data_IF_146536923692
#
_entry.id   IF_146536923692
#
_cell.length_a   1.000
_cell.length_b   1.000
_cell.length_c   1.000
_cell.angle_alpha   90.00
_cell.angle_beta   90.00
_cell.angle_gamma   90.00
#
_symmetry.space_group_name_H-M   'P 1'
#
loop_
_entity.id
_entity.type
_entity.pdbx_description
1 polymer ?
#
# COMPACT_ATOMS: atom_id res chain seq x y z
N UNK A 1 -44.65 -43.60 -58.23
CA UNK A 1 -44.67 -43.53 -57.06
C UNK A 1 -43.99 -41.95 -57.04
N UNK A 2 -44.73 -41.04 -57.12
CA UNK A 2 -44.15 -39.67 -57.06
C UNK A 2 -44.50 -39.08 -55.48
N UNK A 3 -43.22 -38.80 -54.75
CA UNK A 3 -42.92 -38.30 -52.92
C UNK A 3 -43.05 -36.57 -53.76
N UNK A 4 -43.78 -36.54 -52.73
CA UNK A 4 -44.07 -34.73 -52.90
C UNK A 4 -43.69 -34.24 -51.42
N UNK A 5 -42.36 -33.54 -51.49
CA UNK A 5 -41.43 -32.95 -50.32
C UNK A 5 -42.25 -31.69 -50.19
N UNK A 6 -43.26 -31.55 -48.88
CA UNK A 6 -43.67 -30.50 -48.84
C UNK A 6 -42.40 -30.06 -47.79
N UNK A 7 -42.10 -28.46 -48.38
CA UNK A 7 -41.27 -27.79 -47.36
C UNK A 7 -41.91 -26.66 -46.89
N UNK A 8 -42.46 -27.16 -45.01
CA UNK A 8 -42.61 -26.55 -44.36
C UNK A 8 -41.65 -24.98 -44.07
N UNK A 9 -41.36 -24.37 -44.03
CA UNK A 9 -41.14 -23.10 -44.09
C UNK A 9 -41.73 -21.98 -42.61
N UNK A 10 -40.69 -22.85 -41.77
CA UNK A 10 -41.37 -22.37 -40.31
C UNK A 10 -41.26 -20.75 -40.43
N UNK A 11 -41.98 -19.79 -40.69
CA UNK A 11 -42.21 -18.53 -39.90
C UNK A 11 -41.67 -18.47 -38.25
N UNK A 12 -40.60 -17.89 -38.26
CA UNK A 12 -40.13 -17.71 -36.63
C UNK A 12 -40.54 -16.09 -36.42
N UNK A 13 -41.58 -15.56 -35.92
CA UNK A 13 -41.99 -14.24 -35.61
C UNK A 13 -40.82 -14.26 -34.49
N UNK A 14 -40.02 -13.32 -35.40
CA UNK A 14 -39.07 -12.49 -34.87
C UNK A 14 -39.70 -11.39 -33.59
N UNK A 15 -40.04 -11.81 -32.65
CA UNK A 15 -40.42 -11.34 -31.78
C UNK A 15 -39.48 -10.30 -31.26
N UNK A 16 -39.47 -8.54 -31.99
CA UNK A 16 -39.04 -7.28 -31.55
C UNK A 16 -39.53 -6.84 -30.15
N UNK A 17 -38.60 -7.68 -28.99
CA UNK A 17 -39.07 -6.93 -27.77
C UNK A 17 -38.96 -5.08 -27.81
N UNK A 18 -40.17 -4.67 -28.37
CA UNK A 18 -40.07 -3.23 -28.15
C UNK A 18 -39.59 -3.18 -26.65
N UNK A 19 -38.57 -2.55 -26.22
CA UNK A 19 -37.91 -2.42 -24.78
C UNK A 19 -39.22 -1.22 -24.50
N UNK A 20 -39.52 -1.62 -23.68
CA UNK A 20 -40.82 -0.92 -23.24
C UNK A 20 -39.98 0.85 -22.21
N UNK A 21 -40.20 1.89 -22.76
CA UNK A 21 -39.56 2.93 -21.81
C UNK A 21 -39.72 2.90 -20.23
N UNK A 22 -38.35 3.18 -19.79
CA UNK A 22 -38.45 2.66 -18.52
C UNK A 22 -39.13 3.99 -17.15
N UNK A 23 -39.28 3.62 -16.23
CA UNK A 23 -40.15 4.39 -15.74
C UNK A 23 -38.96 5.67 -15.05
N UNK A 24 -38.04 5.58 -15.04
CA UNK A 24 -37.29 6.61 -14.72
C UNK A 24 -36.66 7.57 -15.66
N UNK A 25 -37.25 7.57 -16.85
CA UNK A 25 -36.93 7.76 -17.89
C UNK A 25 -37.50 9.49 -17.62
N UNK A 26 -39.11 9.38 -18.07
CA UNK A 26 -39.54 10.55 -17.72
C UNK A 26 -39.31 11.44 -15.94
N UNK A 27 -39.18 12.73 -15.97
CA UNK A 27 -38.86 13.18 -15.13
C UNK A 27 -39.85 13.12 -14.35
N UNK A 28 -40.97 13.40 -14.33
CA UNK A 28 -42.17 12.95 -13.40
C UNK A 28 -42.14 11.36 -12.59
N UNK A 29 -42.20 10.61 -13.41
CA UNK A 29 -42.33 9.31 -13.22
C UNK A 29 -40.90 8.81 -12.26
N UNK A 30 -39.70 9.52 -13.01
CA UNK A 30 -38.56 9.19 -11.68
C UNK A 30 -38.54 9.59 -10.45
N UNK A 31 -39.10 10.85 -10.32
CA UNK A 31 -39.47 11.70 -9.03
C UNK A 31 -40.89 10.85 -8.38
N UNK A 32 -41.66 10.00 -8.88
CA UNK A 32 -42.66 9.02 -8.22
C UNK A 32 -42.29 8.19 -8.19
N UNK A 33 -41.08 7.33 -8.51
CA UNK A 33 -40.47 6.12 -8.57
C UNK A 33 -39.23 6.11 -7.08
N UNK A 34 -38.54 7.15 -7.42
CA UNK A 34 -37.27 6.79 -7.10
C UNK A 34 -36.90 8.63 -6.06
N UNK A 35 -38.13 8.61 -4.69
CA UNK A 35 -38.68 9.91 -4.22
C UNK A 35 -36.84 9.91 -3.21
N UNK A 36 -36.42 11.26 -3.45
CA UNK A 36 -35.23 11.66 -2.93
C UNK A 36 -35.17 11.62 -1.69
N UNK A 37 -36.08 11.69 -0.65
CA UNK A 37 -35.96 10.84 0.62
C UNK A 37 -36.01 9.44 0.88
N UNK A 38 -35.73 8.45 0.08
CA UNK A 38 -35.61 7.09 0.21
C UNK A 38 -34.54 6.76 -0.76
N UNK A 39 -33.93 7.78 -1.70
CA UNK A 39 -32.49 7.27 -2.89
C UNK A 39 -32.22 8.42 -3.31
N UNK A 40 -30.85 8.01 -3.56
CA UNK A 40 -30.27 9.15 -4.12
C UNK A 40 -29.78 9.13 -5.49
N UNK A 41 -30.01 10.01 -6.48
CA UNK A 41 -29.82 9.45 -7.96
C UNK A 41 -29.18 10.65 -8.81
N UNK A 42 -28.86 10.23 -10.07
CA UNK A 42 -28.29 10.68 -10.65
C UNK A 42 -28.48 10.35 -12.30
N UNK A 43 -29.06 11.36 -13.11
CA UNK A 43 -29.28 11.25 -14.40
C UNK A 43 -28.33 11.41 -15.29
N UNK A 44 -28.30 11.16 -16.82
CA UNK A 44 -27.66 11.81 -17.74
C UNK A 44 -27.83 11.06 -19.48
N UNK A 45 -28.00 12.19 -19.99
CA UNK A 45 -28.39 11.35 -21.26
C UNK A 45 -27.57 12.13 -22.25
N UNK A 46 -27.52 11.68 -23.87
CA UNK A 46 -26.58 11.94 -24.79
C UNK A 46 -27.17 10.95 -25.66
N UNK A 47 -27.11 12.49 -27.18
CA UNK A 47 -26.79 11.57 -28.43
C UNK A 47 -25.21 11.25 -28.95
N UNK A 48 -25.45 9.94 -29.87
CA UNK A 48 -24.40 10.07 -30.38
C UNK A 48 -23.46 10.95 -31.25
N UNK A 49 -22.16 11.11 -30.72
CA UNK A 49 -21.34 11.80 -31.69
C UNK A 49 -20.73 10.88 -33.57
N UNK A 50 -20.92 11.98 -34.42
CA UNK A 50 -20.08 11.88 -35.50
C UNK A 50 -19.30 10.89 -35.18
N UNK A 51 -18.90 9.34 -35.20
CA UNK A 51 -17.55 8.62 -35.68
C UNK A 51 -17.96 7.56 -34.32
N UNK A 52 -18.52 8.23 -33.22
CA UNK A 52 -18.51 7.31 -31.37
C UNK A 52 -19.24 6.15 -31.84
N UNK A 53 -18.99 5.09 -31.01
CA UNK A 53 -19.37 3.63 -31.35
C UNK A 53 -20.44 3.92 -29.58
N UNK A 54 -21.63 3.16 -29.85
CA UNK A 54 -22.63 3.09 -29.16
C UNK A 54 -22.67 2.62 -27.58
N UNK A 55 -20.77 1.35 -27.65
CA UNK A 55 -20.33 1.88 -26.30
C UNK A 55 -20.24 2.47 -25.83
N UNK A 56 -18.99 3.32 -26.38
CA UNK A 56 -18.43 4.63 -25.65
C UNK A 56 -19.42 5.47 -25.41
N UNK A 57 -20.50 5.75 -26.36
CA UNK A 57 -21.56 6.55 -25.56
C UNK A 57 -22.06 6.34 -24.35
N UNK A 58 -22.39 4.90 -24.79
CA UNK A 58 -23.05 4.63 -23.24
C UNK A 58 -22.40 4.35 -21.69
N UNK A 59 -21.35 4.10 -22.22
CA UNK A 59 -20.00 4.27 -21.09
C UNK A 59 -19.83 5.42 -20.22
N UNK A 60 -19.90 6.88 -21.66
CA UNK A 60 -19.92 8.23 -21.10
C UNK A 60 -21.24 8.65 -19.96
N UNK A 61 -22.34 8.11 -20.75
CA UNK A 61 -23.64 8.77 -20.22
C UNK A 61 -23.29 7.88 -18.53
N UNK A 62 -23.35 6.59 -18.59
CA UNK A 62 -23.09 5.35 -17.27
C UNK A 62 -22.59 6.41 -15.87
N UNK A 63 -20.94 6.62 -16.93
CA UNK A 63 -20.20 7.20 -15.66
C UNK A 63 -20.59 8.76 -15.55
N UNK A 64 -21.30 9.79 -16.40
CA UNK A 64 -21.93 10.75 -15.86
C UNK A 64 -23.52 10.92 -15.08
N UNK A 65 -23.93 9.87 -15.09
CA UNK A 65 -25.00 9.78 -14.60
C UNK A 65 -24.39 8.98 -12.56
N UNK A 66 -23.24 7.99 -12.93
CA UNK A 66 -22.53 7.79 -11.31
C UNK A 66 -22.36 8.78 -10.76
N UNK A 67 -21.76 9.81 -11.50
CA UNK A 67 -21.00 11.16 -10.67
C UNK A 67 -21.84 12.11 -10.22
N UNK A 68 -23.26 11.99 -11.15
CA UNK A 68 -24.41 13.05 -10.53
C UNK A 68 -25.13 12.16 -9.16
N UNK A 69 -25.17 10.83 -9.13
CA UNK A 69 -25.78 10.52 -7.81
C UNK A 69 -24.63 10.65 -6.78
N UNK A 70 -23.10 10.58 -7.27
CA UNK A 70 -22.29 11.29 -6.51
C UNK A 70 -22.03 11.84 -5.85
N UNK A 71 -22.47 13.39 -6.61
CA UNK A 71 -22.40 14.42 -6.50
C UNK A 71 -23.27 14.79 -4.93
N UNK A 72 -24.56 14.19 -5.48
CA UNK A 72 -25.83 14.45 -4.59
C UNK A 72 -25.25 14.38 -2.57
N UNK A 73 -24.53 12.99 -2.99
CA UNK A 73 -23.87 12.39 -1.55
C UNK A 73 -23.11 13.44 -1.00
N UNK A 74 -22.14 13.80 -1.85
CA UNK A 74 -20.86 14.58 -1.51
C UNK A 74 -20.96 16.28 -0.69
N UNK A 75 -22.46 16.75 -1.45
CA UNK A 75 -23.15 17.93 -1.08
C UNK A 75 -22.61 17.77 0.22
N UNK A 76 -23.30 16.89 1.26
CA UNK A 76 -23.61 16.63 2.59
C UNK A 76 -22.40 16.21 3.37
N UNK A 77 -21.27 15.66 2.64
CA UNK A 77 -20.01 15.32 3.18
C UNK A 77 -19.14 16.41 3.35
N UNK A 78 -19.06 17.12 2.79
CA UNK A 78 -18.15 18.27 3.15
C UNK A 78 -17.77 19.45 4.67
N UNK A 79 -18.19 18.93 5.57
CA UNK A 79 -18.04 19.65 7.04
C UNK A 79 -17.87 18.51 8.24
N UNK A 80 -17.45 17.46 7.49
CA UNK A 80 -17.25 16.20 8.92
C UNK A 80 -15.77 16.17 9.32
N UNK A 81 -15.32 16.74 9.99
CA UNK A 81 -13.68 16.76 10.56
C UNK A 81 -13.21 15.37 11.59
N UNK A 82 -13.06 14.14 11.09
CA UNK A 82 -13.02 12.83 11.95
C UNK A 82 -11.20 12.43 12.63
N UNK A 83 -10.60 12.89 11.81
CA UNK A 83 -9.38 12.40 11.71
C UNK A 83 -7.72 12.84 12.20
N UNK A 84 -8.06 14.48 12.71
CA UNK A 84 -7.01 15.42 12.78
C UNK A 84 -5.92 14.87 13.81
N UNK A 85 -6.04 13.51 14.91
CA UNK A 85 -5.24 13.54 16.13
C UNK A 85 -4.49 12.45 15.11
N UNK A 86 -4.59 11.33 14.61
CA UNK A 86 -3.88 10.41 13.78
C UNK A 86 -3.00 11.33 12.42
N UNK A 87 -3.46 12.54 11.54
CA UNK A 87 -2.91 12.88 11.15
C UNK A 87 -1.69 13.64 11.42
N UNK A 88 -1.82 14.45 12.63
CA UNK A 88 -0.77 15.19 13.15
C UNK A 88 0.15 13.95 13.95
N UNK A 89 -0.54 12.98 14.21
CA UNK A 89 0.84 12.23 15.36
C UNK A 89 1.88 11.78 14.25
N UNK A 90 1.06 11.23 12.30
CA UNK A 90 1.80 10.49 11.21
C UNK A 90 2.90 12.18 10.90
N UNK A 91 2.78 12.80 10.75
CA UNK A 91 3.50 14.15 10.47
C UNK A 91 4.74 14.38 11.38
N UNK A 92 5.01 13.42 12.21
CA UNK A 92 6.08 13.64 13.20
C UNK A 92 7.31 12.29 12.87
N UNK A 93 6.41 11.75 12.01
CA UNK A 93 7.28 10.48 11.59
C UNK A 93 8.03 10.49 10.90
N UNK A 94 9.45 9.77 10.79
CA UNK A 94 10.35 9.27 9.58
C UNK A 94 10.01 7.55 9.32
N UNK A 95 11.13 7.83 8.23
CA UNK A 95 11.61 6.45 7.67
C UNK A 95 10.05 5.66 6.74
N UNK A 96 10.25 4.22 6.69
CA UNK A 96 8.96 3.97 6.44
C UNK A 96 7.36 4.85 6.48
N UNK A 97 6.96 4.67 7.53
CA UNK A 97 5.87 5.70 8.00
C UNK A 97 5.72 7.01 7.12
N UNK A 98 6.34 7.50 7.06
CA UNK A 98 6.30 8.80 6.23
C UNK A 98 5.33 8.73 5.21
N UNK A 99 5.66 7.54 4.46
CA UNK A 99 5.24 7.16 2.55
C UNK A 99 4.14 7.14 3.18
N UNK A 100 3.74 6.09 4.00
CA UNK A 100 2.54 5.56 4.36
C UNK A 100 1.26 6.59 4.92
N UNK A 101 2.16 7.26 5.90
CA UNK A 101 1.25 8.59 6.40
C UNK A 101 1.17 9.49 5.15
N UNK A 102 1.58 9.90 4.29
CA UNK A 102 1.33 10.50 3.17
C UNK A 102 0.32 9.91 2.27
N UNK A 103 0.31 8.69 2.01
CA UNK A 103 -1.01 7.91 1.58
C UNK A 103 -1.83 7.71 1.82
N UNK A 104 -2.13 7.43 3.46
CA UNK A 104 -3.49 7.75 4.35
C UNK A 104 -3.59 9.18 4.08
N UNK A 105 -3.09 10.18 4.77
CA UNK A 105 -3.54 11.80 4.51
C UNK A 105 -3.84 12.23 2.92
N UNK A 106 -3.37 11.42 1.69
CA UNK A 106 -3.63 12.14 0.17
C UNK A 106 -5.25 11.01 0.28
N UNK A 107 -5.28 9.62 0.51
CA UNK A 107 -6.41 8.90 0.81
C UNK A 107 -8.20 9.92 1.47
N UNK A 108 -7.60 10.22 2.63
CA UNK A 108 -8.65 11.45 3.46
C UNK A 108 -8.53 12.73 2.69
N UNK A 109 -7.80 13.00 2.31
CA UNK A 109 -8.18 14.21 1.52
C UNK A 109 -8.97 14.47 -0.11
N UNK A 110 -8.35 13.50 -0.34
CA UNK A 110 -8.65 13.10 -1.95
C UNK A 110 -10.07 12.02 -2.76
N UNK A 111 -11.24 12.38 -1.75
CA UNK A 111 -12.65 11.43 -2.00
C UNK A 111 -13.15 12.04 -3.45
N UNK A 112 -12.12 11.99 -4.50
CA UNK A 112 -13.03 12.28 -5.35
C UNK A 112 -13.36 10.92 -6.83
N UNK A 113 -13.14 9.68 -6.34
CA UNK A 113 -13.62 8.48 -6.68
C UNK A 113 -13.98 7.34 -5.90
N UNK A 114 -15.65 8.42 -5.06
CA UNK A 114 -15.75 7.35 -4.14
C UNK A 114 -16.52 6.10 -5.24
N UNK A 115 -16.36 4.88 -4.66
CA UNK A 115 -17.35 3.87 -5.20
C UNK A 115 -18.43 3.88 -4.27
N UNK A 116 -19.85 4.04 -4.76
CA UNK A 116 -20.86 4.63 -4.08
C UNK A 116 -21.22 2.88 -3.93
N UNK A 117 -21.47 1.96 -2.82
CA UNK A 117 -21.99 0.76 -2.30
C UNK A 117 -23.43 0.41 -2.58
N UNK A 118 -23.56 -0.37 -3.33
CA UNK A 118 -24.88 -0.86 -3.91
C UNK A 118 -25.80 0.19 -5.05
N UNK A 119 -24.74 1.15 -5.10
CA UNK A 119 -24.82 1.75 -7.15
C UNK A 119 -25.64 0.97 -8.11
N UNK A 120 -26.91 1.12 -8.84
CA UNK A 120 -27.41 0.34 -9.59
C UNK A 120 -27.26 1.51 -10.84
N UNK A 121 -26.80 0.94 -12.06
CA UNK A 121 -27.15 2.23 -13.24
C UNK A 121 -27.85 1.14 -14.23
N UNK A 122 -28.69 1.58 -14.67
CA UNK A 122 -29.51 1.08 -15.77
C UNK A 122 -28.84 2.07 -17.22
N UNK A 123 -29.77 1.42 -18.43
CA UNK A 123 -29.57 2.59 -19.33
C UNK A 123 -30.45 2.12 -20.11
N UNK A 124 -30.89 3.01 -21.19
CA UNK A 124 -32.08 2.93 -22.23
C UNK A 124 -31.85 3.88 -23.58
N UNK A 125 -31.90 3.03 -24.68
CA UNK A 125 -31.82 3.73 -25.78
C UNK A 125 -33.39 4.21 -26.52
N UNK A 126 -33.42 5.26 -26.24
CA UNK A 126 -34.85 5.69 -26.88
C UNK A 126 -35.14 5.39 -28.73
N UNK A 127 -35.98 4.93 -29.08
CA UNK A 127 -35.99 4.24 -30.36
C UNK A 127 -36.45 5.13 -31.02
N UNK A 128 -37.01 6.32 -30.86
CA UNK A 128 -37.75 7.61 -31.57
C UNK A 128 -36.34 8.10 -31.70
N UNK A 129 -35.35 8.91 -30.87
CA UNK A 129 -34.61 9.53 -31.04
C UNK A 129 -33.20 9.76 -31.23
N UNK A 130 -32.88 8.13 -30.80
CA UNK A 130 -31.44 7.50 -31.06
C UNK A 130 -30.64 7.98 -29.62
N UNK A 131 -31.74 8.78 -28.90
CA UNK A 131 -30.87 9.27 -27.44
C UNK A 131 -30.54 8.28 -26.88
N UNK A 132 -29.43 8.37 -25.90
CA UNK A 132 -29.13 7.14 -24.87
C UNK A 132 -29.05 7.41 -23.57
N UNK A 133 -30.08 7.05 -22.42
CA UNK A 133 -29.84 7.85 -21.35
C UNK A 133 -29.22 6.54 -20.49
N UNK A 134 -28.56 7.11 -19.20
CA UNK A 134 -28.85 6.18 -18.12
C UNK A 134 -29.50 7.25 -16.51
N UNK A 135 -29.62 5.67 -15.77
CA UNK A 135 -30.01 6.36 -13.99
C UNK A 135 -29.05 5.43 -13.16
N UNK A 136 -28.48 6.41 -12.89
CA UNK A 136 -27.76 5.28 -11.97
C UNK A 136 -28.90 5.91 -10.81
N UNK A 137 -29.11 4.95 -9.70
CA UNK A 137 -29.55 4.85 -7.90
C UNK A 137 -29.40 3.63 -6.84
N UNK A 138 -29.41 4.42 -5.90
CA UNK A 138 -29.19 3.21 -4.66
C UNK A 138 -30.24 3.97 -3.38
N UNK A 139 -30.63 3.15 -2.68
CA UNK A 139 -31.54 3.05 -1.77
C UNK A 139 -30.91 3.71 -0.53
N UNK A 140 -31.05 4.48 0.16
CA UNK A 140 -30.86 5.01 1.09
C UNK A 140 -30.27 3.64 2.34
N UNK A 141 -31.36 3.27 2.60
CA UNK A 141 -31.26 1.87 3.71
C UNK A 141 -30.41 1.02 3.37
N UNK A 142 -30.18 1.27 1.68
CA UNK A 142 -29.45 -0.21 1.21
C UNK A 142 -28.04 0.45 1.36
N UNK A 143 -27.68 1.34 1.08
CA UNK A 143 -26.34 2.35 1.49
C UNK A 143 -25.78 2.17 3.10
N UNK A 144 -26.74 2.99 3.58
CA UNK A 144 -26.60 3.05 4.99
C UNK A 144 -25.90 1.46 5.57
N UNK A 145 -26.74 0.49 5.77
CA UNK A 145 -26.08 -1.04 5.98
C UNK A 145 -25.19 -1.59 5.51
N UNK A 146 -24.70 -0.77 3.77
CA UNK A 146 -23.78 -1.11 3.26
C UNK A 146 -22.15 -0.53 4.09
N UNK A 147 -22.74 0.75 4.23
CA UNK A 147 -21.81 1.61 5.09
C UNK A 147 -21.37 0.61 6.27
N UNK A 148 -22.31 0.86 7.24
CA UNK A 148 -21.97 0.10 8.21
C UNK A 148 -21.39 -1.25 8.29
N UNK A 149 -21.43 -1.97 7.38
CA UNK A 149 -21.23 -3.32 7.39
C UNK A 149 -19.51 -3.18 6.76
N UNK A 150 -19.05 -2.05 6.02
CA UNK A 150 -17.97 -1.64 5.64
C UNK A 150 -16.67 -1.18 6.89
N UNK A 151 -17.28 -0.57 7.17
CA UNK A 151 -16.96 0.07 8.69
C UNK A 151 -16.56 -0.91 9.18
N UNK A 152 -17.55 -1.49 10.10
CA UNK A 152 -17.35 -3.53 10.64
C UNK A 152 -16.29 -3.95 10.17
N UNK A 153 -16.01 -4.46 8.94
CA UNK A 153 -14.95 -5.08 7.93
C UNK A 153 -13.51 -4.82 8.36
N UNK A 154 -13.82 -3.25 7.97
CA UNK A 154 -12.75 -2.36 7.84
C UNK A 154 -12.11 -2.55 9.18
N UNK A 155 -12.77 -2.49 10.24
CA UNK A 155 -12.39 -2.66 11.72
C UNK A 155 -11.55 -3.79 11.70
N UNK A 156 -12.30 -4.88 12.05
CA UNK A 156 -12.12 -6.18 12.03
C UNK A 156 -10.84 -6.56 10.93
N UNK A 157 -10.55 -6.00 10.32
CA UNK A 157 -9.14 -6.16 9.14
C UNK A 157 -8.33 -5.52 9.87
N UNK A 158 -8.25 -4.27 9.99
CA UNK A 158 -7.25 -3.14 11.29
C UNK A 158 -6.93 -4.32 12.32
N UNK A 159 -7.75 -4.98 13.27
CA UNK A 159 -7.69 -5.24 14.09
C UNK A 159 -6.51 -6.50 13.94
N UNK A 160 -6.92 -7.79 13.36
CA UNK A 160 -6.23 -8.67 13.02
C UNK A 160 -5.07 -8.58 12.06
N UNK A 161 -4.78 -7.24 11.79
CA UNK A 161 -3.18 -6.42 11.54
C UNK A 161 -2.55 -6.10 12.48
N UNK A 162 -2.90 -5.52 13.58
CA UNK A 162 -2.68 -5.25 14.39
C UNK A 162 -2.13 -6.40 15.74
N UNK A 163 -3.03 -7.27 15.73
CA UNK A 163 -2.56 -8.74 16.12
C UNK A 163 -1.72 -9.01 15.28
N UNK A 164 -1.36 -9.50 14.29
CA UNK A 164 0.26 -9.30 13.41
C UNK A 164 0.96 -8.96 14.04
N UNK A 165 0.62 -8.07 13.83
CA UNK A 165 2.10 -7.08 14.43
C UNK A 165 2.44 -7.34 15.65
N UNK A 166 1.63 -7.78 16.87
CA UNK A 166 1.90 -8.11 18.26
C UNK A 166 2.59 -9.14 17.78
N UNK A 167 2.05 -9.88 17.72
CA UNK A 167 2.61 -11.37 17.30
C UNK A 167 4.33 -11.56 16.52
N UNK A 168 4.56 -10.72 15.57
CA UNK A 168 5.78 -10.45 14.99
C UNK A 168 6.58 -9.95 16.55
N UNK A 169 6.12 -8.52 16.82
CA UNK A 169 6.60 -8.06 18.07
C UNK A 169 7.45 -9.32 18.86
N UNK A 170 6.14 -9.83 19.26
CA UNK A 170 6.57 -10.92 20.82
C UNK A 170 7.96 -12.30 19.33
N UNK A 171 7.61 -12.23 18.79
CA UNK A 171 9.03 -13.13 17.88
C UNK A 171 10.13 -12.15 17.51
N UNK A 172 10.08 -11.02 17.59
CA UNK A 172 11.76 -10.26 17.49
C UNK A 172 11.37 -10.06 16.27
N UNK A 173 10.89 -10.23 15.34
CA UNK A 173 10.49 -9.80 13.88
C UNK A 173 10.10 -8.25 13.81
N UNK A 174 10.90 -7.06 14.71
CA UNK A 174 10.85 -5.49 14.27
C UNK A 174 10.65 -4.80 13.47
N UNK A 175 11.24 -5.43 12.69
CA UNK A 175 11.21 -4.69 10.77
C UNK A 175 9.95 -5.09 10.14
N UNK A 176 9.61 -6.21 10.19
CA UNK A 176 8.28 -6.78 9.44
C UNK A 176 6.68 -6.23 10.55
N UNK A 177 7.02 -6.42 11.60
CA UNK A 177 5.70 -5.99 12.32
C UNK A 177 6.13 -4.41 12.36
N UNK A 178 6.59 -3.35 11.61
CA UNK A 178 7.08 -2.17 11.27
C UNK A 178 6.71 -1.71 9.74
N UNK A 179 6.81 -2.89 8.97
CA UNK A 179 6.09 -3.00 7.51
C UNK A 179 4.83 -3.24 7.61
N UNK A 180 4.42 -4.12 8.42
CA UNK A 180 2.98 -4.35 8.61
C UNK A 180 1.96 -3.46 9.14
N UNK A 181 2.60 -2.70 10.10
CA UNK A 181 2.15 -1.70 10.91
C UNK A 181 1.69 -0.66 10.26
N UNK A 182 2.91 0.35 9.55
CA UNK A 182 2.59 0.75 8.17
C UNK A 182 1.79 0.70 7.23
N UNK A 183 1.55 -0.47 6.51
CA UNK A 183 0.59 -0.92 5.65
C UNK A 183 -0.61 -0.77 6.40
N UNK A 184 -0.55 -1.06 7.38
CA UNK A 184 -2.07 -0.66 8.10
C UNK A 184 -2.68 0.52 8.20
N UNK A 185 -2.13 1.76 8.03
CA UNK A 185 -2.40 2.95 8.31
C UNK A 185 -3.40 3.27 7.49
N UNK A 186 -3.37 2.86 5.97
CA UNK A 186 -4.16 3.03 4.91
C UNK A 186 -5.39 2.82 4.90
N UNK A 187 -5.54 1.76 5.89
CA UNK A 187 -6.94 1.00 6.09
C UNK A 187 -7.92 1.67 7.04
N UNK A 188 -7.18 2.58 8.05
CA UNK A 188 -7.71 3.47 8.43
C UNK A 188 -8.48 4.71 7.75
N UNK A 189 -8.14 5.11 6.49
CA UNK A 189 -8.80 6.02 5.84
C UNK A 189 -9.93 5.62 5.03
N UNK A 190 -9.67 4.34 4.74
CA UNK A 190 -10.85 3.29 4.18
C UNK A 190 -12.25 3.71 4.92
N UNK A 191 -11.91 3.60 6.46
CA UNK A 191 -13.05 3.46 7.55
C UNK A 191 -13.27 4.91 7.99
N UNK A 192 -12.43 5.89 7.86
CA UNK A 192 -13.02 7.59 8.09
C UNK A 192 -13.89 7.43 6.67
N UNK A 193 -13.49 6.82 5.86
CA UNK A 193 -14.15 7.52 4.35
C UNK A 193 -15.66 7.17 4.29
N UNK A 194 -16.17 5.68 4.79
CA UNK A 194 -17.53 4.69 5.00
C UNK A 194 -17.76 5.99 6.26
N UNK A 195 -17.12 6.19 7.77
CA UNK A 195 -17.91 6.96 8.37
C UNK A 195 -18.71 8.68 8.08
N UNK A 196 -17.61 8.96 7.12
CA UNK A 196 -18.04 10.52 7.09
C UNK A 196 -19.03 10.10 6.06
N UNK A 197 -18.99 8.90 5.13
CA UNK A 197 -20.35 8.95 4.07
C UNK A 197 -21.47 8.91 4.82
N UNK A 198 -21.31 8.14 5.99
CA UNK A 198 -22.12 7.34 6.78
C UNK A 198 -23.16 8.41 7.45
N UNK A 199 -22.47 9.01 8.21
CA UNK A 199 -22.95 10.60 8.69
C UNK A 199 -23.46 11.61 7.37
N UNK A 200 -23.17 11.96 6.38
CA UNK A 200 -23.90 12.61 5.24
C UNK A 200 -25.10 11.53 5.13
N UNK A 201 -25.46 10.64 5.31
CA UNK A 201 -26.63 10.25 4.38
C UNK A 201 -27.43 9.38 5.14
N UNK A 202 -27.04 9.49 6.54
CA UNK A 202 -27.82 9.36 7.95
C UNK A 202 -28.41 10.28 8.65
N UNK A 203 -28.79 10.76 8.97
CA UNK A 203 -29.01 11.78 10.14
C UNK A 203 -28.90 11.86 11.22
N UNK A 204 -29.29 9.76 11.60
CA UNK A 204 -29.39 9.63 12.94
C UNK A 204 -28.30 8.77 13.10
N UNK A 205 -27.21 9.18 12.35
CA UNK A 205 -26.11 8.29 12.58
C UNK A 205 -25.10 8.86 13.94
N UNK A 206 -24.82 7.68 14.89
CA UNK A 206 -24.37 8.05 16.20
C UNK A 206 -23.34 7.28 16.52
N UNK A 207 -22.52 7.55 17.64
CA UNK A 207 -21.11 6.97 18.05
C UNK A 207 -21.33 5.50 17.84
N UNK A 208 -22.51 4.85 17.73
CA UNK A 208 -22.42 2.87 17.59
C UNK A 208 -22.72 2.98 16.66
N UNK A 209 -23.32 3.25 15.64
CA UNK A 209 -23.26 3.16 14.48
C UNK A 209 -21.62 3.54 13.77
N UNK A 210 -21.62 4.64 13.98
CA UNK A 210 -20.09 4.99 13.31
C UNK A 210 -19.09 4.14 14.09
N UNK A 211 -18.99 2.96 15.08
CA UNK A 211 -18.35 2.37 15.86
C UNK A 211 -16.96 3.47 16.35
N UNK A 212 -17.16 4.27 16.85
CA UNK A 212 -15.68 5.70 17.13
C UNK A 212 -15.01 5.14 18.15
N UNK A 213 -15.93 4.37 18.91
CA UNK A 213 -14.60 3.86 20.40
C UNK A 213 -14.18 2.85 19.53
N UNK A 214 -14.30 2.00 18.87
CA UNK A 214 -13.41 1.23 18.26
C UNK A 214 -12.13 1.32 17.42
N UNK A 215 -13.30 2.56 16.70
CA UNK A 215 -11.68 2.99 15.76
C UNK A 215 -10.70 3.64 16.95
N UNK A 216 -10.94 4.46 17.39
CA UNK A 216 -9.99 5.48 18.56
C UNK A 216 -9.02 4.19 19.37
N UNK A 217 -10.26 3.03 19.92
CA UNK A 217 -9.01 2.07 20.30
C UNK A 217 -8.15 1.57 19.54
N UNK A 218 -8.26 1.10 18.36
CA UNK A 218 -7.18 0.83 17.62
C UNK A 218 -6.50 1.70 16.92
N UNK A 219 -6.81 2.91 16.68
CA UNK A 219 -5.48 4.34 16.70
C UNK A 219 -5.00 4.32 17.75
N UNK A 220 -5.56 4.49 18.95
CA UNK A 220 -4.40 4.16 20.05
C UNK A 220 -3.83 2.98 20.16
N UNK A 221 -3.53 1.43 19.76
CA UNK A 221 -2.92 0.84 20.09
C UNK A 221 -1.84 1.18 18.65
N UNK A 222 -1.88 1.05 17.49
CA UNK A 222 -1.38 1.25 16.61
C UNK A 222 -0.48 2.83 16.82
N UNK A 223 -0.70 3.90 17.46
CA UNK A 223 0.51 4.92 17.72
C UNK A 223 0.98 4.36 18.59
N UNK A 224 0.79 3.46 19.66
CA UNK A 224 1.67 2.98 20.66
C UNK A 224 2.78 2.12 20.18
N UNK A 225 1.98 1.03 19.28
CA UNK A 225 3.41 0.40 18.16
C UNK A 225 3.84 0.82 17.70
N UNK A 226 3.64 1.84 17.12
CA UNK A 226 4.57 3.07 15.88
C UNK A 226 5.45 3.32 17.25
N UNK A 227 5.01 3.98 18.45
CA UNK A 227 5.74 4.67 19.17
C UNK A 227 7.06 3.66 19.61
N UNK A 228 6.43 2.23 20.27
CA UNK A 228 8.01 1.38 20.60
C UNK A 228 8.69 1.12 19.58
N UNK A 229 8.09 0.75 17.70
CA UNK A 229 8.74 0.08 17.28
C UNK A 229 10.02 1.56 16.30
N UNK A 230 9.68 2.79 16.92
CA UNK A 230 10.23 3.83 16.33
C UNK A 230 11.80 4.09 16.93
N UNK A 231 12.04 3.40 17.35
CA UNK A 231 13.15 2.62 18.27
C UNK A 231 14.21 1.72 17.80
N UNK A 232 14.01 1.83 16.50
CA UNK A 232 14.44 0.71 15.35
C UNK A 232 15.47 -0.34 15.93
N UNK A 233 15.73 -1.03 15.03
CA UNK A 233 16.51 -2.25 15.55
C UNK A 233 18.04 -2.19 15.66
N UNK A 234 18.30 -1.84 17.45
CA UNK A 234 19.62 -1.92 18.00
C UNK A 234 20.34 -2.93 17.53
N UNK A 235 21.35 -2.41 16.69
CA UNK A 235 22.91 -3.07 16.16
C UNK A 235 23.74 -2.86 17.31
N UNK A 236 24.70 -4.28 17.62
CA UNK A 236 25.73 -3.88 18.29
C UNK A 236 26.91 -3.98 16.79
N UNK A 237 27.41 -3.42 16.33
CA UNK A 237 28.38 -3.39 15.65
C UNK A 237 30.37 -3.95 15.80
N UNK A 238 30.65 -4.61 15.51
CA UNK A 238 32.10 -5.23 15.80
C UNK A 238 32.74 -5.23 14.69
N UNK A 239 33.41 -3.86 14.03
CA UNK A 239 33.62 -4.46 12.34
C UNK A 239 35.20 -4.13 12.86
N UNK A 240 36.35 -4.99 12.64
CA UNK A 240 37.77 -4.70 12.09
C UNK A 240 38.16 -5.08 11.05
N UNK A 241 38.72 -4.09 10.81
CA UNK A 241 39.08 -3.77 9.22
C UNK A 241 40.82 -3.75 8.91
N UNK A 242 41.47 -4.67 8.95
CA UNK A 242 43.17 -4.80 8.85
C UNK A 242 43.49 -4.96 7.54
N UNK A 243 44.00 -3.07 7.27
CA UNK A 243 45.30 -3.44 5.78
C UNK A 243 46.52 -2.98 6.17
N UNK A 244 46.78 -4.22 6.09
CA UNK A 244 47.94 -4.17 5.92
C UNK A 244 49.37 -3.73 7.79
N UNK A 245 48.14 -3.82 8.92
CA UNK A 245 48.54 -3.38 10.35
C UNK A 245 47.98 -2.13 10.13
N UNK A 246 47.03 -1.45 9.48
CA UNK A 246 46.54 -0.24 9.65
C UNK A 246 44.65 -0.51 10.13
N UNK A 247 43.82 -0.09 11.04
CA UNK A 247 42.92 -0.10 10.81
C UNK A 247 42.14 0.74 9.49
N UNK A 248 41.02 0.39 8.65
CA UNK A 248 40.41 0.61 7.79
C UNK A 248 38.97 1.10 8.24
N UNK A 249 38.94 2.11 9.24
CA UNK A 249 37.66 2.56 9.56
C UNK A 249 36.72 2.71 8.59
N UNK A 250 36.33 3.35 7.78
CA UNK A 250 35.77 3.22 6.79
C UNK A 250 34.82 2.52 6.57
N UNK A 251 35.46 1.04 6.39
CA UNK A 251 34.50 0.15 5.93
C UNK A 251 32.99 -0.17 7.20
N UNK A 252 33.49 -0.12 8.63
CA UNK A 252 32.73 0.13 9.56
C UNK A 252 31.49 1.40 8.90
N UNK A 253 31.85 2.08 9.28
CA UNK A 253 31.26 3.60 8.82
C UNK A 253 30.05 3.26 7.25
N UNK A 254 30.71 3.03 6.65
CA UNK A 254 29.71 2.76 5.16
C UNK A 254 28.63 1.69 5.74
N UNK A 255 29.16 0.37 6.28
CA UNK A 255 27.83 -0.72 6.91
C UNK A 255 26.75 -0.08 7.45
N UNK A 256 27.41 1.28 8.64
CA UNK A 256 26.78 1.58 9.88
C UNK A 256 25.88 3.19 8.88
N UNK A 257 26.18 3.45 7.74
CA UNK A 257 25.29 4.73 6.90
C UNK A 257 24.18 3.80 6.29
N UNK A 258 24.70 2.85 5.24
CA UNK A 258 23.61 1.49 4.85
C UNK A 258 22.47 1.31 5.71
N UNK A 259 22.82 0.94 6.96
CA UNK A 259 21.56 -0.16 7.67
C UNK A 259 21.23 1.14 8.73
N UNK A 260 21.51 1.92 8.54
CA UNK A 260 20.86 3.56 9.30
C UNK A 260 19.79 3.83 8.25
N UNK A 261 20.06 3.74 6.89
CA UNK A 261 18.92 4.34 6.33
C UNK A 261 17.23 3.08 6.26
N UNK A 262 17.85 2.16 6.79
CA UNK A 262 16.82 0.96 6.87
C UNK A 262 16.38 1.15 8.61
N UNK A 263 16.92 2.45 8.85
CA UNK A 263 16.34 2.37 10.10
C UNK A 263 16.60 1.27 11.61
N UNK A 264 17.83 1.04 11.11
CA UNK A 264 19.06 0.72 12.30
C UNK A 264 19.55 1.52 13.31
N UNK A 265 19.69 1.49 14.23
CA UNK A 265 20.28 2.41 15.65
C UNK A 265 21.65 1.26 16.26
N UNK A 266 22.67 2.11 16.14
CA UNK A 266 23.90 1.31 16.59
C UNK A 266 23.80 1.95 18.30
N UNK A 267 24.23 0.72 19.12
CA UNK A 267 24.97 1.01 20.66
C UNK A 267 25.70 0.26 20.93
N UNK A 268 26.45 0.50 21.67
CA UNK A 268 27.58 0.70 22.45
C UNK A 268 28.58 -1.01 22.73
N UNK A 269 27.07 -1.52 23.52
CA UNK A 269 26.62 -2.81 24.39
C UNK A 269 26.26 -3.70 23.32
N UNK A 270 26.83 -4.94 23.29
CA UNK A 270 25.89 -5.96 22.73
C UNK A 270 25.12 -6.72 23.80
N UNK A 271 24.80 -6.34 24.82
CA UNK A 271 24.17 -6.33 25.73
C UNK A 271 22.18 -6.00 25.66
N UNK A 272 22.89 -4.61 25.08
CA UNK A 272 21.64 -3.32 24.95
C UNK A 272 21.02 -3.82 23.47
N UNK A 273 21.56 -4.61 22.34
CA UNK A 273 21.42 -5.00 21.18
C UNK A 273 20.33 -5.88 20.90
N UNK A 274 19.23 -5.74 19.51
CA UNK A 274 18.90 -6.88 19.09
C UNK A 274 19.45 -8.09 18.58
N UNK A 275 20.56 -7.35 17.89
CA UNK A 275 21.93 -8.20 16.89
C UNK A 275 22.92 -7.97 17.64
N UNK A 276 23.91 -8.29 17.52
CA UNK A 276 25.12 -8.30 17.67
C UNK A 276 25.61 -8.71 16.39
N UNK A 277 26.45 -8.13 15.68
CA UNK A 277 26.83 -8.11 14.37
C UNK A 277 28.67 -8.10 14.57
N UNK A 278 29.25 -9.33 14.30
CA UNK A 278 30.57 -9.39 14.19
C UNK A 278 31.24 -9.40 13.06
N UNK A 279 32.81 -8.55 12.57
CA UNK A 279 33.11 -8.74 10.72
C UNK A 279 34.19 -8.45 11.30
N UNK A 280 35.24 -9.38 11.18
CA UNK A 280 36.65 -9.39 10.73
C UNK A 280 37.18 -9.36 9.21
N UNK A 281 37.52 -8.50 8.77
CA UNK A 281 37.79 -8.37 7.69
C UNK A 281 39.34 -7.94 7.11
N UNK A 282 40.35 -8.56 6.95
CA UNK A 282 41.33 -8.30 7.08
C UNK A 282 41.79 -8.21 5.32
N UNK A 283 42.53 -7.77 5.06
CA UNK A 283 43.00 -7.57 3.54
C UNK A 283 44.58 -8.57 3.09
N UNK A 284 44.79 -9.38 2.23
CA UNK A 284 46.16 -9.44 1.89
C UNK A 284 46.38 -9.26 0.38
N UNK A 285 47.48 -8.93 0.29
CA UNK A 285 48.10 -8.79 -1.04
C UNK A 285 47.84 -10.11 -1.95
N UNK A 286 48.17 -9.76 -2.87
CA UNK A 286 47.57 -11.30 -4.02
C UNK A 286 48.89 -10.79 -5.29
N UNK A 287 48.77 -10.14 -6.33
CA UNK A 287 49.68 -10.11 -6.93
C UNK A 287 49.82 -8.99 -7.82
N UNK A 288 50.55 -8.41 -8.07
CA UNK A 288 51.43 -7.20 -9.20
C UNK A 288 51.85 -8.03 -10.36
N UNK A 289 50.99 -7.43 -11.40
CA UNK A 289 50.63 -7.63 -12.54
C UNK A 289 51.45 -6.57 -13.79
N UNK A 290 52.10 -6.66 -14.49
CA UNK A 290 52.83 -5.81 -15.33
C UNK A 290 52.44 -5.79 -16.68
N UNK A 291 51.49 -5.05 -17.14
CA UNK A 291 51.19 -4.42 -18.51
C UNK A 291 52.21 -3.34 -19.38
N UNK A 292 52.83 -3.96 -19.95
CA UNK A 292 53.95 -2.74 -20.57
C UNK A 292 54.43 -1.64 -19.34
N UNK A 293 54.66 -0.89 -19.31
CA UNK A 293 55.13 -0.03 -18.51
C UNK A 293 54.18 0.90 -16.95
N UNK A 294 52.59 -0.29 -17.34
CA UNK A 294 51.91 -0.33 -16.52
C UNK A 294 51.48 -1.10 -15.12
N UNK A 295 52.04 -1.14 -13.75
CA UNK A 295 51.94 -2.25 -13.05
C UNK A 295 50.14 -2.13 -12.37
N UNK A 296 49.91 -3.20 -12.40
CA UNK A 296 48.70 -3.48 -11.31
C UNK A 296 48.65 -4.02 -10.12
N UNK A 297 48.16 -3.96 -8.74
CA UNK A 297 48.33 -4.23 -7.93
C UNK A 297 47.17 -4.74 -7.44
N UNK A 298 46.52 -6.10 -7.29
CA UNK A 298 45.87 -7.00 -6.81
C UNK A 298 45.77 -7.46 -4.92
N UNK A 299 44.90 -7.11 -4.69
CA UNK A 299 44.12 -7.46 -3.11
C UNK A 299 42.82 -8.21 -3.11
N UNK A 300 42.87 -9.20 -2.02
CA UNK A 300 42.11 -9.53 -1.43
C UNK A 300 41.54 -8.97 -0.33
N UNK A 301 39.91 -8.90 0.18
CA UNK A 301 39.34 -8.96 1.62
C UNK A 301 38.46 -10.06 1.64
N UNK A 302 39.40 -10.42 2.93
CA UNK A 302 38.07 -11.87 3.65
C UNK A 302 37.87 -11.18 4.23
N UNK A 303 35.91 -11.47 4.59
CA UNK A 303 35.31 -11.13 5.15
C UNK A 303 34.80 -12.07 6.17
N UNK A 304 34.90 -12.42 7.76
CA UNK A 304 34.19 -13.23 8.27
C UNK A 304 33.47 -12.06 8.52
N UNK A 305 31.63 -12.80 8.87
CA UNK A 305 31.08 -12.35 9.89
C UNK A 305 30.07 -13.32 10.04
N UNK A 306 29.75 -13.22 11.32
CA UNK A 306 28.86 -13.68 12.48
C UNK A 306 27.99 -12.53 13.18
N UNK A 307 26.73 -13.46 12.83
CA UNK A 307 25.18 -12.76 13.67
C UNK A 307 24.57 -13.35 14.48
N UNK A 308 24.46 -13.23 15.33
CA UNK A 308 23.84 -13.24 16.89
C UNK A 308 22.74 -12.77 17.48
N UNK A 309 21.40 -13.00 17.60
CA UNK A 309 20.03 -12.76 18.50
C UNK A 309 20.45 -12.44 19.81
N UNK A 310 20.76 -11.23 20.55
CA UNK A 310 20.99 -11.21 22.16
C UNK A 310 20.03 -11.88 22.29
N UNK A 311 18.63 -11.42 22.26
CA UNK A 311 17.89 -12.37 23.47
C UNK A 311 17.70 -13.25 23.40
N UNK A 312 18.33 -14.36 22.67
CA UNK A 312 18.30 -16.24 22.72
C UNK A 312 19.64 -16.16 22.97
N UNK A 313 20.90 -15.44 22.80
CA UNK A 313 22.41 -15.98 22.48
C UNK A 313 22.66 -16.61 21.48
N UNK A 314 21.78 -16.86 20.54
CA UNK A 314 21.33 -17.90 19.05
C UNK A 314 22.65 -17.29 18.36
N UNK A 315 23.38 -17.80 17.91
CA UNK A 315 24.25 -17.56 16.59
C UNK A 315 23.12 -17.95 15.25
N UNK A 316 23.07 -17.15 14.49
CA UNK A 316 22.13 -17.14 13.42
C UNK A 316 22.65 -17.30 11.88
N UNK A 317 23.62 -16.84 11.88
CA UNK A 317 24.69 -16.75 11.11
C UNK A 317 26.40 -16.72 11.15
N UNK A 318 26.93 -17.60 10.22
CA UNK A 318 28.38 -17.61 9.99
C UNK A 318 28.84 -17.75 9.24
N UNK A 319 29.54 -16.89 8.02
CA UNK A 319 30.17 -17.08 6.90
C UNK A 319 31.15 -16.19 6.28
N UNK A 320 32.10 -16.63 5.62
CA UNK A 320 33.15 -16.23 4.80
C UNK A 320 33.05 -15.57 3.39
N UNK A 321 33.10 -14.17 3.71
CA UNK A 321 33.04 -13.68 2.10
C UNK A 321 34.38 -13.30 1.74
N UNK A 322 34.56 -13.33 0.18
CA UNK A 322 36.02 -12.65 -0.54
C UNK A 322 35.88 -11.87 -1.42
N UNK A 323 36.44 -10.64 -1.85
CA UNK A 323 36.44 -9.39 -2.24
C UNK A 323 38.13 -9.14 -3.30
N UNK A 324 37.77 -9.15 -4.75
CA UNK A 324 38.97 -9.03 -5.13
C UNK A 324 38.78 -7.41 -5.68
N UNK A 325 40.24 -6.51 -5.38
CA UNK A 325 40.29 -5.28 -5.39
C UNK A 325 41.81 -5.08 -6.68
N UNK A 326 41.92 -3.94 -7.35
CA UNK A 326 42.65 -3.54 -8.51
C UNK A 326 43.32 -2.11 -8.21
N UNK A 327 44.38 -1.97 -7.99
CA UNK A 327 44.46 -0.03 -8.15
C UNK A 327 46.20 -0.63 -9.18
N UNK A 328 46.21 0.76 -9.61
CA UNK A 328 48.19 1.08 -10.79
C UNK A 328 48.38 1.34 -9.29
N UNK A 329 48.23 2.58 -8.31
CA UNK A 329 48.92 3.04 -7.29
C UNK A 329 49.26 2.29 -6.69
N UNK A 330 49.05 1.04 -5.97
CA UNK A 330 49.59 0.17 -4.96
C UNK A 330 48.92 -0.77 -4.53
N UNK A 331 49.42 -1.32 -3.45
CA UNK A 331 48.65 -2.49 -2.62
C UNK A 331 47.46 -1.98 -2.17
N UNK A 332 47.67 -0.83 -1.55
CA UNK A 332 46.81 0.27 -0.22
C UNK A 332 45.14 0.80 -0.95
N UNK A 333 45.50 1.05 -2.14
CA UNK A 333 44.45 1.35 -3.62
C UNK A 333 43.55 0.36 -3.65
N UNK A 334 44.44 -0.90 -3.71
CA UNK A 334 44.05 -2.15 -4.23
C UNK A 334 42.79 -2.62 -3.12
N UNK A 335 43.45 -2.73 -2.04
CA UNK A 335 43.20 -3.01 -0.99
C UNK A 335 41.44 -1.69 -0.64
N UNK A 336 41.40 -0.86 -0.48
CA UNK A 336 40.72 0.34 -0.76
C UNK A 336 39.17 -0.05 -1.69
N UNK A 337 39.66 -0.61 -3.16
CA UNK A 337 38.76 -1.07 -3.83
C UNK A 337 38.24 -2.43 -3.60
N UNK A 338 38.97 -2.72 -2.82
CA UNK A 338 38.65 -4.29 -2.52
C UNK A 338 37.27 -4.14 -1.18
N UNK A 339 37.86 -2.95 -0.12
CA UNK A 339 36.48 -2.91 0.73
C UNK A 339 35.54 -2.32 0.28
N UNK A 340 35.43 -1.32 -0.89
CA UNK A 340 34.32 -0.81 -1.67
C UNK A 340 33.26 -1.28 -1.35
N UNK A 341 34.01 -2.85 -2.86
CA UNK A 341 32.83 -3.96 -3.00
C UNK A 341 32.36 -4.37 -2.58
N UNK A 342 32.97 -5.18 -1.10
CA UNK A 342 32.73 -6.17 -0.33
C UNK A 342 31.59 -5.51 0.93
N UNK A 343 31.61 -4.23 1.08
CA UNK A 343 30.73 -3.48 1.90
C UNK A 343 29.28 -3.54 1.86
N UNK A 344 28.97 -3.39 0.61
CA UNK A 344 27.27 -3.97 0.25
C UNK A 344 26.79 -4.86 0.37
N UNK A 345 27.71 -6.47 -0.05
CA UNK A 345 27.55 -7.25 0.26
C UNK A 345 27.28 -7.75 1.69
N UNK A 346 28.19 -7.37 2.20
CA UNK A 346 28.38 -7.31 3.85
C UNK A 346 27.26 -6.73 4.46
N UNK A 347 26.42 -5.56 4.22
CA UNK A 347 25.39 -4.95 4.52
C UNK A 347 24.38 -5.56 3.50
N UNK A 348 24.04 -6.22 2.77
CA UNK A 348 23.25 -7.39 2.21
C UNK A 348 22.69 -8.41 3.43
N UNK A 349 23.75 -9.23 3.35
CA UNK A 349 23.86 -10.27 4.21
C UNK A 349 23.28 -9.88 5.63
N UNK A 350 23.93 -8.81 6.17
CA UNK A 350 23.28 -8.56 7.75
C UNK A 350 21.70 -8.05 7.24
N UNK A 351 21.20 -7.28 6.34
CA UNK A 351 20.32 -7.00 6.11
C UNK A 351 18.92 -8.21 6.14
N UNK A 352 19.12 -9.26 5.27
CA UNK A 352 18.50 -10.19 5.39
C UNK A 352 18.44 -11.03 6.25
N UNK A 353 19.64 -11.46 7.11
CA UNK A 353 19.43 -12.08 8.29
C UNK A 353 18.32 -11.11 9.45
N UNK A 354 18.68 -10.16 9.48
CA UNK A 354 17.77 -9.47 10.78
C UNK A 354 16.31 -9.53 10.21
N UNK A 355 15.84 -9.34 8.84
CA UNK A 355 14.47 -9.33 8.51
C UNK A 355 14.04 -10.45 8.15
N UNK A 356 14.53 -11.68 8.57
CA UNK A 356 14.10 -13.28 8.71
C UNK A 356 13.60 -13.30 10.24
#
# INVERSE_FOLDING_TARGET
MKKLFILLLSMCPLIIQAQTEPNWYQADMRRSFYPEGKYFVGYAESNRRSGESLDAVTKRVKDAARTEAASTIRVHVQNTTTNQALSQTLRTMEGTFRQSAREFTSKTTTSVDMEIPGLQVETWQDPSTGTIAAFAYVKKATLIRQLEKSITVGLTKIETSLDQVDQLVANGQKMQARDLAAKTLPQFAEVDEAQKTLVAVDENADEESLQLQETRTLQRRLTGIIADLKHGINIYLSCTADMFGTNYSALKAQIQGELSKLGCTFVSSAADSDWAVYINAPARQYNKSNLGEVSTFFCYVDANIRITKTATGQQIFEDQISEKGGHTLGFEQAARDAYKQISPKITAIIKQQITQ
#
